data_IF_115293009205
#
_entry.id   IF_115293009205
#
_cell.length_a   1.000
_cell.length_b   1.000
_cell.length_c   1.000
_cell.angle_alpha   90.00
_cell.angle_beta   90.00
_cell.angle_gamma   90.00
#
_symmetry.space_group_name_H-M   'P 1'
#
loop_
_entity.id
_entity.type
_entity.pdbx_description
1 polymer ?
#
# COMPACT_ATOMS: atom_id res chain seq x y z
N UNK A 1 -15.65 -82.25 -11.19
CA UNK A 1 -15.00 -82.76 -12.71
C UNK A 1 -13.98 -81.52 -12.94
N UNK A 2 -12.48 -82.26 -12.12
CA UNK A 2 -11.95 -83.70 -12.30
C UNK A 2 -11.14 -83.29 -14.02
N UNK A 3 -9.94 -82.78 -13.60
CA UNK A 3 -9.13 -83.03 -14.90
C UNK A 3 -8.00 -81.70 -14.61
N UNK A 4 -6.42 -81.66 -14.67
CA UNK A 4 -5.69 -82.64 -14.59
C UNK A 4 -4.85 -82.73 -13.14
N UNK A 5 -4.34 -83.31 -12.85
CA UNK A 5 -3.30 -83.55 -12.09
C UNK A 5 -2.12 -84.70 -12.90
N UNK A 6 -0.96 -83.73 -13.97
CA UNK A 6 -0.01 -84.83 -13.83
C UNK A 6 1.34 -84.46 -13.54
N UNK A 7 2.31 -84.96 -12.53
CA UNK A 7 3.46 -85.02 -11.70
C UNK A 7 4.23 -83.94 -12.77
N UNK A 8 5.31 -83.10 -11.46
CA UNK A 8 6.07 -83.04 -10.86
C UNK A 8 7.43 -83.05 -11.93
N UNK A 9 8.29 -82.66 -12.14
CA UNK A 9 9.82 -82.32 -12.78
C UNK A 9 10.32 -81.20 -12.08
N UNK A 10 10.61 -81.38 -10.66
CA UNK A 10 11.61 -80.69 -9.83
C UNK A 10 12.93 -79.97 -10.78
N UNK A 11 13.19 -79.04 -9.56
CA UNK A 11 14.78 -78.36 -9.93
C UNK A 11 15.00 -77.76 -10.77
N UNK A 12 14.41 -77.24 -11.74
CA UNK A 12 14.70 -75.95 -12.71
C UNK A 12 14.19 -74.50 -12.77
N UNK A 13 13.06 -74.36 -12.07
CA UNK A 13 11.93 -73.21 -12.20
C UNK A 13 12.20 -72.37 -11.09
N UNK A 14 12.61 -73.18 -9.85
CA UNK A 14 13.69 -72.06 -8.64
C UNK A 14 14.92 -71.30 -8.89
N UNK A 15 15.95 -71.99 -10.06
CA UNK A 15 16.74 -71.29 -10.27
C UNK A 15 16.58 -69.65 -11.15
N UNK A 16 15.59 -69.74 -11.68
CA UNK A 16 15.45 -69.02 -12.63
C UNK A 16 14.44 -67.62 -11.88
N UNK A 17 13.61 -68.04 -10.64
CA UNK A 17 12.98 -67.21 -10.13
C UNK A 17 14.27 -66.68 -8.88
N UNK A 18 15.04 -67.91 -8.42
CA UNK A 18 16.16 -67.05 -8.21
C UNK A 18 16.97 -65.48 -8.25
N UNK A 19 17.08 -65.73 -9.66
CA UNK A 19 18.16 -64.56 -10.45
C UNK A 19 16.82 -63.49 -10.83
N UNK A 20 15.99 -63.78 -10.90
CA UNK A 20 15.08 -62.36 -10.66
C UNK A 20 14.68 -61.60 -9.67
N UNK A 21 15.15 -62.19 -8.68
CA UNK A 21 15.08 -61.07 -7.53
C UNK A 21 16.31 -60.47 -6.90
N UNK A 22 17.44 -60.28 -7.51
CA UNK A 22 18.64 -59.62 -7.29
C UNK A 22 18.90 -58.14 -8.13
N UNK A 23 18.33 -57.93 -8.94
CA UNK A 23 18.04 -56.59 -9.75
C UNK A 23 16.97 -55.94 -9.45
N UNK A 24 16.43 -55.84 -8.38
CA UNK A 24 15.19 -54.36 -7.96
C UNK A 24 16.26 -54.20 -6.66
N UNK A 25 17.30 -52.81 -7.40
CA UNK A 25 18.10 -52.00 -6.73
C UNK A 25 16.79 -50.95 -6.74
N UNK A 26 16.35 -50.58 -5.18
CA UNK A 26 15.52 -49.74 -4.98
C UNK A 26 16.32 -48.71 -4.62
N UNK A 27 16.39 -47.95 -5.73
CA UNK A 27 16.87 -46.72 -5.97
C UNK A 27 15.30 -45.95 -5.79
N UNK A 28 15.39 -45.62 -4.52
CA UNK A 28 14.29 -45.09 -3.33
C UNK A 28 14.29 -43.52 -4.38
N UNK A 29 13.19 -43.34 -5.20
CA UNK A 29 12.90 -42.16 -6.10
C UNK A 29 12.37 -41.05 -4.96
N UNK A 30 13.66 -40.64 -4.49
CA UNK A 30 13.40 -39.19 -3.84
C UNK A 30 12.59 -38.26 -5.00
N UNK A 31 11.22 -38.31 -4.34
CA UNK A 31 10.30 -37.03 -4.65
C UNK A 31 11.32 -35.71 -4.50
N UNK A 32 12.06 -35.31 -5.30
CA UNK A 32 12.72 -33.97 -5.65
C UNK A 32 11.17 -32.94 -5.91
N UNK A 33 10.85 -32.06 -4.37
CA UNK A 33 10.31 -31.28 -4.89
C UNK A 33 10.25 -30.23 -5.76
N UNK A 34 11.46 -29.97 -6.16
CA UNK A 34 11.98 -29.40 -7.30
C UNK A 34 11.06 -29.83 -8.76
N UNK A 35 10.50 -31.07 -8.61
CA UNK A 35 10.02 -31.33 -10.20
C UNK A 35 8.62 -30.40 -10.74
N UNK A 36 8.85 -29.10 -10.83
CA UNK A 36 7.50 -28.73 -11.42
C UNK A 36 7.76 -28.03 -13.06
N UNK A 37 7.38 -29.07 -13.56
CA UNK A 37 7.16 -28.73 -15.40
C UNK A 37 7.98 -27.67 -15.93
N UNK A 38 9.00 -28.46 -16.53
CA UNK A 38 9.59 -27.42 -17.69
C UNK A 38 9.14 -28.18 -18.80
N UNK A 39 8.56 -27.48 -19.87
CA UNK A 39 9.07 -27.86 -21.38
C UNK A 39 9.92 -26.99 -21.48
N UNK A 40 11.01 -28.00 -22.15
CA UNK A 40 12.36 -27.75 -22.52
C UNK A 40 11.55 -26.82 -24.44
N UNK A 41 11.85 -25.51 -24.49
CA UNK A 41 12.15 -24.96 -25.53
C UNK A 41 13.29 -25.37 -26.47
N UNK A 42 13.41 -26.04 -27.69
CA UNK A 42 14.56 -26.63 -28.32
C UNK A 42 16.50 -25.61 -28.27
N UNK A 43 15.77 -24.40 -28.34
CA UNK A 43 16.83 -23.48 -28.47
C UNK A 43 17.22 -22.81 -27.13
N UNK A 44 18.74 -22.82 -26.65
CA UNK A 44 19.30 -22.50 -25.20
C UNK A 44 18.58 -21.63 -25.11
N UNK A 45 18.42 -21.17 -25.54
CA UNK A 45 17.42 -19.42 -24.30
C UNK A 45 16.67 -19.69 -23.44
N UNK A 46 16.77 -20.21 -22.22
CA UNK A 46 16.07 -19.83 -21.13
C UNK A 46 15.55 -18.78 -21.26
N UNK A 47 14.46 -18.59 -21.96
CA UNK A 47 13.63 -17.30 -21.43
C UNK A 47 12.90 -17.29 -20.18
N UNK A 48 13.42 -16.57 -19.30
CA UNK A 48 13.47 -16.22 -17.84
C UNK A 48 12.24 -16.36 -17.47
N UNK A 49 12.14 -17.16 -16.44
CA UNK A 49 10.61 -17.52 -15.96
C UNK A 49 10.30 -16.33 -15.81
N UNK A 50 9.04 -16.02 -16.47
CA UNK A 50 8.27 -15.22 -15.64
C UNK A 50 8.07 -14.72 -14.11
N UNK A 51 8.91 -15.53 -13.73
CA UNK A 51 8.74 -15.28 -11.82
C UNK A 51 9.78 -15.07 -11.62
N UNK A 52 11.18 -14.74 -12.40
CA UNK A 52 12.44 -14.35 -11.63
C UNK A 52 12.65 -13.38 -12.40
N UNK A 53 11.92 -12.54 -13.48
CA UNK A 53 12.08 -11.02 -13.62
C UNK A 53 12.21 -10.21 -12.59
N UNK A 54 13.17 -9.55 -11.88
CA UNK A 54 12.96 -8.70 -11.19
C UNK A 54 12.11 -7.16 -11.30
N UNK A 55 12.01 -7.21 -12.65
CA UNK A 55 11.22 -5.78 -13.19
C UNK A 55 9.88 -5.96 -13.50
N UNK A 56 9.37 -6.95 -12.79
CA UNK A 56 7.83 -7.36 -12.65
C UNK A 56 7.15 -6.74 -10.97
N UNK A 57 6.00 -5.72 -12.06
CA UNK A 57 5.56 -5.20 -10.46
C UNK A 57 4.66 -7.11 -9.72
N UNK A 58 5.08 -6.74 -8.13
CA UNK A 58 4.35 -7.66 -7.56
C UNK A 58 4.21 -7.08 -6.49
N UNK A 59 3.32 -7.37 -5.82
CA UNK A 59 3.16 -7.37 -4.15
C UNK A 59 1.97 -6.85 -4.46
N UNK A 60 1.38 -5.65 -2.91
CA UNK A 60 0.19 -5.41 -2.82
C UNK A 60 0.03 -4.06 -4.22
N UNK A 61 -1.58 -3.82 -4.21
CA UNK A 61 -1.81 -2.63 -5.36
C UNK A 61 -1.50 -2.55 -6.61
N UNK A 62 -1.08 -4.16 -6.91
CA UNK A 62 -0.63 -4.29 -8.36
C UNK A 62 -2.10 -4.94 -9.33
N UNK A 63 -2.42 -4.10 -10.24
CA UNK A 63 -4.05 -4.26 -10.65
C UNK A 63 -3.15 -5.08 -12.72
N UNK A 64 -4.43 -5.25 -13.36
CA UNK A 64 -4.23 -5.50 -14.38
C UNK A 64 -4.10 -7.33 -14.43
N UNK A 65 -3.35 -8.02 -15.92
CA UNK A 65 -3.60 -9.40 -16.01
C UNK A 65 -1.69 -9.62 -15.65
N UNK A 66 -1.22 -10.94 -15.98
CA UNK A 66 -0.33 -11.74 -16.01
C UNK A 66 0.32 -10.66 -16.94
N UNK A 67 -0.01 -10.15 -18.16
CA UNK A 67 0.93 -10.09 -19.36
C UNK A 67 1.06 -8.56 -19.39
N UNK A 68 0.05 -7.90 -18.55
CA UNK A 68 0.53 -6.28 -18.70
C UNK A 68 -0.11 -5.67 -16.84
N UNK A 69 0.57 -5.99 -15.65
CA UNK A 69 0.46 -5.26 -14.64
C UNK A 69 0.84 -3.81 -14.51
N UNK A 70 0.23 -3.45 -13.80
CA UNK A 70 0.15 -1.81 -13.48
C UNK A 70 0.05 -1.71 -12.34
N UNK A 71 0.13 -0.23 -11.31
CA UNK A 71 -0.03 0.52 -10.29
C UNK A 71 -2.18 0.62 -9.93
N UNK A 72 -2.28 -0.06 -9.29
CA UNK A 72 -3.84 0.22 -8.96
C UNK A 72 -3.69 1.60 -8.76
N UNK A 73 -5.06 2.33 -9.29
CA UNK A 73 -5.09 3.80 -9.10
C UNK A 73 -5.11 3.99 -7.38
N UNK A 74 -4.55 5.32 -8.11
CA UNK A 74 -4.07 6.21 -6.08
C UNK A 74 -2.87 5.62 -5.81
N UNK A 75 -1.99 5.13 -6.82
CA UNK A 75 -0.59 3.58 -6.11
C UNK A 75 0.39 4.29 -6.68
N UNK A 76 1.32 4.49 -6.43
CA UNK A 76 3.11 4.58 -7.76
C UNK A 76 4.09 3.86 -6.96
N UNK A 77 4.84 3.41 -8.23
CA UNK A 77 6.10 3.14 -7.62
C UNK A 77 6.93 3.08 -6.71
N UNK A 78 7.85 2.58 -5.84
CA UNK A 78 8.56 3.21 -4.88
C UNK A 78 9.99 3.53 -6.13
N UNK A 79 10.60 4.53 -5.76
CA UNK A 79 11.75 4.46 -5.96
C UNK A 79 13.08 3.53 -5.89
N UNK A 80 13.65 3.09 -7.21
CA UNK A 80 14.79 2.11 -7.21
C UNK A 80 13.78 0.42 -6.56
N UNK A 81 12.55 0.09 -7.10
CA UNK A 81 12.01 -0.94 -6.49
C UNK A 81 10.74 -1.47 -7.47
N UNK A 82 10.43 -2.29 -8.12
CA UNK A 82 8.94 -2.74 -8.86
C UNK A 82 7.89 -2.96 -7.71
N UNK A 83 7.67 -2.25 -7.21
CA UNK A 83 6.30 -2.13 -5.96
C UNK A 83 5.78 -0.92 -5.98
N UNK A 84 4.29 -1.48 -6.05
CA UNK A 84 3.26 -0.22 -5.86
C UNK A 84 2.82 0.26 -4.25
N UNK A 85 3.51 0.48 -3.21
CA UNK A 85 3.36 0.73 -2.30
C UNK A 85 3.54 2.59 -2.30
N UNK A 86 4.05 3.14 -2.66
CA UNK A 86 3.78 4.61 -2.42
C UNK A 86 2.01 4.96 -2.97
N UNK A 87 1.30 5.80 -1.83
CA UNK A 87 0.07 6.50 -2.14
C UNK A 87 0.24 7.56 -2.83
N UNK A 88 -1.00 7.77 -3.57
CA UNK A 88 -1.11 9.03 -4.27
C UNK A 88 -2.07 10.11 -3.60
N UNK A 89 -2.28 11.13 -3.14
CA UNK A 89 -3.20 12.40 -2.74
C UNK A 89 -3.34 13.36 -3.59
N UNK A 90 -4.16 13.80 -4.29
CA UNK A 90 -4.70 14.60 -5.18
C UNK A 90 -4.20 16.03 -4.77
N UNK A 91 -4.98 16.67 -3.64
CA UNK A 91 -4.96 17.63 -3.08
C UNK A 91 -3.33 17.79 -2.61
N UNK A 92 -2.44 17.19 -2.09
CA UNK A 92 -1.14 17.28 -1.36
C UNK A 92 -1.95 16.96 0.46
N UNK A 93 -1.31 16.44 0.87
CA UNK A 93 -0.87 16.41 2.75
C UNK A 93 -0.24 17.80 3.56
N UNK A 94 -0.71 19.21 2.83
CA UNK A 94 -0.21 20.29 3.80
C UNK A 94 0.33 19.90 5.25
N UNK A 95 1.29 19.44 5.80
CA UNK A 95 1.54 19.47 7.35
C UNK A 95 1.08 17.93 7.57
N UNK A 96 1.04 17.15 6.59
CA UNK A 96 1.39 15.69 7.00
C UNK A 96 1.33 14.47 6.10
N UNK A 97 1.07 13.52 6.11
CA UNK A 97 1.91 12.10 5.24
C UNK A 97 0.65 11.71 4.79
N UNK A 98 1.16 11.41 3.08
CA UNK A 98 -0.70 10.24 2.76
C UNK A 98 0.15 9.22 2.98
N UNK A 99 -1.03 8.53 3.78
CA UNK A 99 -1.13 7.20 3.92
C UNK A 99 -1.71 6.26 3.09
N UNK A 100 -2.97 6.87 2.83
CA UNK A 100 -3.74 6.04 1.67
C UNK A 100 -3.92 7.00 0.47
N UNK A 101 -4.40 6.31 -0.59
CA UNK A 101 -4.79 6.94 -1.77
C UNK A 101 -5.82 8.19 -1.41
N UNK A 102 -5.69 9.42 -1.48
CA UNK A 102 -6.35 10.56 -0.94
C UNK A 102 -7.07 10.86 0.40
N UNK A 103 -6.02 9.80 1.46
CA UNK A 103 -6.08 9.79 3.00
C UNK A 103 -4.54 10.58 3.73
N UNK A 104 -4.27 11.58 4.16
CA UNK A 104 -3.65 12.11 4.94
C UNK A 104 -3.84 11.63 6.57
N UNK A 105 -2.81 11.56 7.08
CA UNK A 105 -2.45 11.32 8.16
C UNK A 105 -1.69 13.00 8.62
N UNK A 106 -2.17 14.29 9.52
CA UNK A 106 -2.28 15.20 9.92
C UNK A 106 -0.92 14.93 11.24
N UNK A 107 -0.24 16.35 11.36
CA UNK A 107 0.33 16.57 12.43
C UNK A 107 0.32 16.12 13.58
N UNK A 108 -1.57 16.76 14.02
CA UNK A 108 -2.15 16.24 14.92
C UNK A 108 -2.88 15.26 14.84
N UNK A 109 -2.61 13.87 14.51
CA UNK A 109 -2.85 12.67 14.23
C UNK A 109 -4.30 12.33 13.74
N UNK A 110 -4.93 13.19 13.49
CA UNK A 110 -5.90 13.48 12.82
C UNK A 110 -6.07 12.45 11.46
N UNK A 111 -6.89 11.75 10.80
CA UNK A 111 -7.09 11.38 8.96
C UNK A 111 -7.96 12.44 8.71
N UNK A 112 -7.64 12.79 7.78
CA UNK A 112 -8.48 13.90 6.79
C UNK A 112 -7.64 13.62 5.14
N UNK A 113 -8.97 14.10 4.02
CA UNK A 113 -8.18 13.96 2.76
C UNK A 113 -7.12 15.01 1.92
N UNK A 114 -7.18 16.10 3.37
CA UNK A 114 -6.27 16.84 3.40
C UNK A 114 -5.88 17.94 4.20
N UNK A 115 -4.69 17.95 4.95
CA UNK A 115 -4.83 18.45 6.40
C UNK A 115 -4.72 20.00 5.87
N UNK A 116 -5.66 20.38 6.69
CA UNK A 116 -5.66 22.02 6.72
C UNK A 116 -4.59 22.25 6.58
N UNK A 117 -3.22 22.89 5.65
CA UNK A 117 -2.31 23.57 6.14
C UNK A 117 -2.35 24.31 7.57
N UNK A 118 -1.94 23.61 8.71
CA UNK A 118 -1.85 24.98 9.73
C UNK A 118 -1.21 26.29 9.28
N UNK A 119 -2.57 27.19 9.10
CA UNK A 119 -2.03 28.31 8.14
C UNK A 119 -1.22 28.99 8.98
N UNK A 120 -0.04 28.91 9.12
CA UNK A 120 0.40 29.38 10.37
C UNK A 120 0.88 31.10 9.73
N UNK A 121 0.59 31.64 10.29
CA UNK A 121 0.82 33.17 10.47
C UNK A 121 1.95 33.61 11.17
N UNK A 122 3.16 33.70 10.27
CA UNK A 122 4.07 34.41 10.95
C UNK A 122 4.76 36.18 10.29
N UNK A 123 4.53 36.57 11.22
CA UNK A 123 4.29 36.56 12.81
C UNK A 123 2.49 36.25 13.47
N UNK A 124 2.39 35.79 14.36
CA UNK A 124 1.34 35.28 14.25
C UNK A 124 0.54 36.19 15.41
N UNK A 125 -1.04 35.76 15.34
CA UNK A 125 -2.15 36.95 15.08
C UNK A 125 -2.62 36.58 16.99
N UNK A 126 -2.87 38.14 17.15
CA UNK A 126 -2.91 38.16 18.73
C UNK A 126 -4.26 38.34 19.15
N UNK A 127 -4.98 38.90 20.03
CA UNK A 127 -6.24 38.65 20.99
C UNK A 127 -7.10 37.85 20.35
N UNK A 128 -6.28 36.23 20.51
CA UNK A 128 -7.09 35.40 19.81
C UNK A 128 -7.79 34.92 18.67
N UNK A 129 -6.66 35.99 17.52
CA UNK A 129 -7.27 35.76 16.32
C UNK A 129 -7.13 34.10 15.53
N UNK A 130 -7.51 33.77 14.42
CA UNK A 130 -7.03 32.28 14.08
C UNK A 130 -6.69 33.01 12.78
N UNK A 131 -5.51 32.25 12.47
CA UNK A 131 -5.17 32.08 10.97
C UNK A 131 -5.67 31.73 9.68
N UNK A 132 -6.32 32.63 9.07
CA UNK A 132 -6.88 31.80 8.23
C UNK A 132 -6.12 31.96 6.49
N UNK A 133 -5.51 32.71 6.29
CA UNK A 133 -4.28 32.65 4.75
C UNK A 133 -3.08 33.12 5.14
N UNK A 134 -2.13 32.54 4.31
CA UNK A 134 -0.73 33.58 4.52
C UNK A 134 -0.47 35.14 5.05
N UNK A 135 -0.22 35.01 6.54
CA UNK A 135 -0.36 36.85 6.90
C UNK A 135 -1.39 37.10 7.01
N UNK A 136 -2.34 36.48 6.92
CA UNK A 136 -4.04 36.80 7.14
C UNK A 136 -4.80 36.07 8.44
N UNK A 137 -4.84 37.43 9.23
CA UNK A 137 -5.70 36.74 10.49
C UNK A 137 -7.95 37.18 10.49
N UNK A 138 -8.02 36.38 10.79
CA UNK A 138 -9.50 36.42 11.15
C UNK A 138 -9.68 36.75 12.59
N UNK A 139 -10.50 37.63 13.19
CA UNK A 139 -10.29 38.53 13.85
C UNK A 139 -11.55 38.16 14.97
N UNK A 140 -11.22 37.87 16.73
CA UNK A 140 -12.20 38.11 17.15
C UNK A 140 -13.17 39.42 17.43
N UNK A 141 -14.39 39.09 17.81
CA UNK A 141 -15.31 40.83 17.69
C UNK A 141 -14.71 41.43 18.64
N UNK A 142 -14.45 42.93 18.49
CA UNK A 142 -13.93 43.65 18.65
C UNK A 142 -12.31 44.22 18.13
N UNK A 143 -12.01 43.45 17.66
CA UNK A 143 -10.42 43.37 17.71
C UNK A 143 -10.11 43.71 15.83
N UNK A 144 -9.29 44.22 15.30
CA UNK A 144 -9.10 44.77 13.61
C UNK A 144 -7.58 44.83 13.60
N UNK A 145 -6.71 44.83 12.34
CA UNK A 145 -5.56 44.92 12.21
C UNK A 145 -5.16 43.45 11.17
N UNK A 146 -4.00 43.66 10.49
CA UNK A 146 -3.37 42.69 9.77
C UNK A 146 -3.35 40.63 11.10
N UNK A 147 -2.99 41.70 12.01
CA UNK A 147 -2.86 40.69 13.37
C UNK A 147 -3.42 40.60 14.10
N UNK A 148 -4.74 40.86 13.87
CA UNK A 148 -5.76 41.92 15.11
C UNK A 148 -5.06 42.09 16.09
N UNK A 149 -4.25 42.99 16.32
CA UNK A 149 -3.83 43.81 17.16
C UNK A 149 -4.37 44.61 17.72
N UNK A 150 -5.42 45.75 17.10
CA UNK A 150 -5.89 46.66 17.16
C UNK A 150 -7.25 46.27 18.14
N UNK A 151 -7.60 46.91 19.03
CA UNK A 151 -8.38 47.01 19.67
C UNK A 151 -9.86 47.62 19.01
N UNK A 152 -10.80 46.91 18.44
CA UNK A 152 -12.04 48.48 18.12
C UNK A 152 -12.85 48.64 19.42
N UNK A 153 -12.89 49.93 19.58
CA UNK A 153 -14.13 50.05 21.11
C UNK A 153 -15.68 49.40 20.66
N UNK A 154 -15.65 48.58 20.39
CA UNK A 154 -17.10 48.59 20.65
C UNK A 154 -18.41 49.19 20.86
N UNK A 155 -18.26 50.53 20.51
CA UNK A 155 -20.06 50.89 20.62
C UNK A 155 -20.90 50.24 20.71
N UNK A 156 -21.72 49.76 21.34
CA UNK A 156 -23.27 48.75 21.57
C UNK A 156 -23.97 49.51 20.65
N UNK A 157 -23.75 49.65 19.32
CA UNK A 157 -25.03 50.38 18.50
C UNK A 157 -25.97 49.05 18.55
N UNK A 158 -26.63 49.59 19.93
CA UNK A 158 -27.84 48.77 19.91
C UNK A 158 -28.86 49.36 18.94
N UNK A 159 -29.52 48.60 18.03
CA UNK A 159 -30.00 48.67 16.88
C UNK A 159 -31.48 49.57 16.81
N UNK A 160 -31.88 49.75 18.01
CA UNK A 160 -32.76 50.35 18.72
C UNK A 160 -32.76 51.96 19.63
N UNK A 161 -31.93 51.75 20.13
CA UNK A 161 -31.75 52.73 20.83
C UNK A 161 -30.49 54.36 20.93
N UNK A 162 -30.72 55.31 20.39
CA UNK A 162 -29.93 56.41 20.60
C UNK A 162 -28.82 56.95 20.67
N UNK A 163 -28.45 58.08 19.92
CA UNK A 163 -27.97 58.65 19.72
C UNK A 163 -26.99 60.01 21.36
N UNK A 164 -26.46 59.02 21.34
CA UNK A 164 -25.57 59.68 22.74
C UNK A 164 -24.68 59.01 23.36
N UNK A 165 -23.39 58.49 22.93
CA UNK A 165 -22.02 58.46 23.57
C UNK A 165 -21.34 59.39 24.92
N UNK A 166 -21.37 59.26 25.73
CA UNK A 166 -20.84 59.64 26.72
C UNK A 166 -19.80 58.28 26.81
N UNK A 167 -18.28 58.39 26.99
CA UNK A 167 -17.48 57.98 27.17
C UNK A 167 -17.40 57.45 28.92
N UNK A 168 -17.51 56.38 29.26
CA UNK A 168 -17.26 56.14 30.79
C UNK A 168 -15.97 55.81 31.24
N UNK A 169 -15.63 56.77 32.34
CA UNK A 169 -14.46 57.08 32.67
C UNK A 169 -13.77 55.38 33.49
#
# INVERSE_FOLDING_TARGET
>A
MEFWRRKFGGLLIFHVFVLCCMEMRLVGGQSNPQQRRYWYQRDGNVSPRTRDNPHLLRGPNTCGSISRRYCCQGWTQQPGQYRCIIPICQLGCSGGTCIRPNLCLCSNGQPSTSCQAAVTCNPECKNGGRCIGKDRCACTYGYSGPRCENGTVVYNVNPFLDLNQTPLL
#
